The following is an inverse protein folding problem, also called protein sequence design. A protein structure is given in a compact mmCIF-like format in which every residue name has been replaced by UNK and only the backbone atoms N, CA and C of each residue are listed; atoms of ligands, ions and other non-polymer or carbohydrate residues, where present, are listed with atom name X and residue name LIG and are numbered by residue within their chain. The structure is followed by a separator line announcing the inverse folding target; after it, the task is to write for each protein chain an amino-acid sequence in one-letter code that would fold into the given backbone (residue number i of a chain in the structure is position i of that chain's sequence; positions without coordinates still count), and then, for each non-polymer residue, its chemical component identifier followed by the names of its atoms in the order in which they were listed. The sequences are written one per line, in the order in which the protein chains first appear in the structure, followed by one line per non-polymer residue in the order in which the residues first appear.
data_IF_767945055559
#
_entry.id   IF_767945055559
#
_cell.length_a   1.000
_cell.length_b   1.000
_cell.length_c   1.000
_cell.angle_alpha   90.00
_cell.angle_beta   90.00
_cell.angle_gamma   90.00
#
_symmetry.space_group_name_H-M   'P 1'
#
loop_
_entity.id
_entity.type
_entity.pdbx_description
1 polymer ?
#
# COMPACT_ATOMS: atom_id res chain seq x y z
N UNK A 1 -22.14 -9.38 0.73
CA UNK A 1 -21.14 -8.35 1.61
C UNK A 1 -20.47 -8.19 0.44
N UNK A 2 -19.95 -6.69 0.50
CA UNK A 2 -18.89 -6.01 -0.85
C UNK A 2 -17.59 -6.25 -0.26
N UNK A 3 -17.00 -6.78 -2.01
CA UNK A 3 -15.64 -7.08 -1.29
C UNK A 3 -14.78 -6.15 -0.54
N UNK A 4 -15.02 -5.14 0.04
CA UNK A 4 -14.46 -4.34 1.41
C UNK A 4 -15.11 -4.52 2.43
N UNK A 5 -16.52 -5.37 2.68
CA UNK A 5 -16.74 -5.75 3.92
C UNK A 5 -16.13 -7.05 4.16
N UNK A 6 -15.82 -8.01 2.89
CA UNK A 6 -15.12 -9.15 3.34
C UNK A 6 -14.14 -9.25 3.31
N UNK A 7 -13.01 -8.29 3.30
CA UNK A 7 -11.98 -7.71 3.48
C UNK A 7 -11.42 -7.47 4.77
N UNK A 8 -12.20 -6.57 5.62
CA UNK A 8 -12.55 -5.90 7.25
C UNK A 8 -13.10 -6.97 7.48
N UNK A 9 -13.95 -7.70 7.57
CA UNK A 9 -14.56 -8.72 8.91
C UNK A 9 -13.13 -9.94 9.06
N UNK A 10 -12.92 -10.25 7.52
CA UNK A 10 -11.99 -11.12 7.59
C UNK A 10 -10.80 -10.67 8.06
N UNK A 11 -9.96 -9.54 7.85
CA UNK A 11 -8.41 -9.03 8.98
C UNK A 11 -9.16 -8.95 10.74
N UNK A 12 -10.59 -8.56 11.06
CA UNK A 12 -10.64 -8.33 12.35
C UNK A 12 -10.91 -9.75 12.77
N UNK A 13 -11.73 -11.14 12.04
CA UNK A 13 -11.90 -12.35 12.90
C UNK A 13 -10.52 -12.87 12.50
N UNK A 14 -9.17 -12.65 11.71
CA UNK A 14 -8.11 -13.37 11.41
C UNK A 14 -7.40 -12.31 12.75
N UNK A 15 -7.21 -11.33 12.58
CA UNK A 15 -5.95 -11.20 13.50
C UNK A 15 -6.87 -10.19 14.70
N UNK A 16 -7.67 -9.42 14.73
CA UNK A 16 -8.35 -8.77 15.76
C UNK A 16 -8.41 -9.48 16.72
N UNK A 17 -9.67 -10.75 16.24
CA UNK A 17 -9.79 -11.87 17.40
C UNK A 17 -9.41 -13.10 17.60
N UNK A 18 -8.00 -13.36 16.77
CA UNK A 18 -7.04 -14.43 16.77
C UNK A 18 -7.74 -15.90 16.17
N UNK A 19 -8.80 -15.51 15.30
CA UNK A 19 -9.41 -16.61 15.00
C UNK A 19 -9.09 -17.36 14.26
N UNK A 20 -8.05 -18.78 14.18
CA UNK A 20 -7.57 -19.54 13.01
C UNK A 20 -8.83 -20.15 12.14
N UNK A 21 -9.78 -19.76 12.49
CA UNK A 21 -10.55 -20.55 11.73
C UNK A 21 -11.32 -19.88 10.86
N UNK A 22 -10.99 -18.09 10.72
CA UNK A 22 -11.40 -17.28 9.86
C UNK A 22 -10.97 -17.80 8.32
N UNK A 23 -9.45 -18.29 8.43
CA UNK A 23 -8.86 -18.60 7.00
C UNK A 23 -9.92 -19.79 6.73
N UNK A 24 -10.36 -20.43 7.10
CA UNK A 24 -11.19 -21.79 6.43
C UNK A 24 -12.74 -20.73 5.92
N UNK A 25 -13.33 -19.44 6.64
CA UNK A 25 -14.34 -19.11 6.20
C UNK A 25 -13.77 -18.49 5.30
N UNK A 26 -12.91 -16.94 5.25
CA UNK A 26 -12.79 -15.80 4.26
C UNK A 26 -11.64 -16.22 2.86
N UNK A 27 -10.89 -17.15 3.08
CA UNK A 27 -9.85 -17.19 2.46
C UNK A 27 -9.95 -18.45 1.57
N UNK A 28 -9.58 -18.03 0.37
CA UNK A 28 -9.57 -19.06 -0.85
C UNK A 28 -8.86 -20.35 -0.51
N UNK A 29 -9.37 -21.57 -0.77
CA UNK A 29 -8.08 -22.93 -0.43
C UNK A 29 -7.16 -22.66 -1.45
N UNK A 30 -6.94 -22.09 -2.87
CA UNK A 30 -5.94 -21.76 -3.48
C UNK A 30 -5.35 -20.09 -3.22
N UNK A 31 -5.29 -19.47 -2.06
CA UNK A 31 -5.45 -18.46 -1.95
C UNK A 31 -3.55 -18.12 -1.83
N UNK A 32 -3.22 -17.02 -2.56
CA UNK A 32 -2.00 -16.19 -3.09
C UNK A 32 -1.29 -15.06 -2.31
N UNK A 33 -0.05 -16.03 -1.51
CA UNK A 33 0.74 -14.36 -0.74
C UNK A 33 1.80 -14.08 -2.05
N UNK A 34 1.76 -12.11 -2.15
CA UNK A 34 2.78 -11.78 -2.42
C UNK A 34 3.70 -10.99 -1.39
N UNK A 35 3.16 -11.10 -0.06
CA UNK A 35 3.88 -10.47 1.17
C UNK A 35 5.42 -11.20 1.07
N UNK A 36 6.28 -9.69 1.48
CA UNK A 36 7.36 -10.65 2.28
C UNK A 36 7.35 -11.36 3.45
N UNK A 37 6.05 -11.04 4.26
CA UNK A 37 5.97 -10.84 5.37
C UNK A 37 5.54 -12.48 5.85
N UNK A 38 5.14 -13.13 5.10
CA UNK A 38 4.59 -14.68 4.99
C UNK A 38 4.45 -15.51 4.22
N UNK A 39 4.94 -16.89 4.39
CA UNK A 39 5.01 -17.86 3.34
C UNK A 39 3.22 -18.03 2.99
N UNK A 40 3.64 -18.49 1.27
CA UNK A 40 1.85 -18.68 0.31
C UNK A 40 0.74 -19.88 1.35
N UNK A 41 -0.10 -19.08 1.02
CA UNK A 41 -1.49 -20.02 1.45
C UNK A 41 -1.93 -19.58 2.50
N UNK A 42 -2.62 -20.71 3.14
CA UNK A 42 -3.80 -20.48 4.20
C UNK A 42 -3.01 -20.79 5.32
N UNK A 43 -1.93 -22.22 4.98
CA UNK A 43 -1.24 -22.65 5.77
C UNK A 43 0.32 -21.90 6.05
N UNK A 44 0.29 -20.74 5.37
CA UNK A 44 1.47 -19.82 5.45
C UNK A 44 0.68 -18.81 6.62
N UNK A 45 -0.29 -18.42 6.30
CA UNK A 45 -1.13 -17.89 7.44
C UNK A 45 -1.24 -17.95 8.20
N UNK A 46 -1.60 -19.09 8.52
CA UNK A 46 -1.64 -19.69 10.00
C UNK A 46 -0.28 -19.65 10.80
N UNK A 47 1.08 -19.87 10.47
CA UNK A 47 1.88 -20.22 10.94
C UNK A 47 2.77 -18.56 11.40
N UNK A 48 2.06 -17.47 10.33
CA UNK A 48 2.28 -16.13 10.73
C UNK A 48 1.48 -15.85 12.05
N UNK A 49 0.36 -16.31 12.03
CA UNK A 49 -0.72 -15.96 13.00
C UNK A 49 -0.17 -16.45 14.66
N UNK A 50 0.25 -17.81 14.56
CA UNK A 50 1.11 -18.29 15.40
C UNK A 50 2.20 -17.53 15.81
N UNK A 51 3.13 -16.70 15.39
CA UNK A 51 3.97 -15.76 15.55
C UNK A 51 3.48 -14.22 16.03
N UNK A 52 2.43 -14.23 15.81
CA UNK A 52 2.00 -12.23 16.05
C UNK A 52 1.95 -12.15 17.54
N UNK A 53 3.07 -11.23 17.87
CA UNK A 53 3.02 -10.67 19.27
C UNK A 53 1.62 -10.32 20.08
N UNK A 54 1.53 -10.67 21.22
CA UNK A 54 0.31 -10.22 22.07
C UNK A 54 -0.22 -8.52 21.56
N UNK A 55 0.53 -7.49 21.29
CA UNK A 55 0.50 -6.43 20.93
C UNK A 55 -0.32 -6.15 19.49
N UNK A 56 0.15 -7.08 19.14
CA UNK A 56 -0.32 -6.52 17.61
C UNK A 56 -1.63 -6.28 17.25
N UNK A 57 -1.62 -5.52 16.47
CA UNK A 57 -2.93 -4.66 16.16
C UNK A 57 -3.07 -4.26 14.67
N UNK A 58 -3.89 -3.70 14.42
CA UNK A 58 -3.75 -2.70 12.96
C UNK A 58 -4.93 -1.78 12.98
N UNK A 59 -4.44 -0.26 12.94
CA UNK A 59 -5.03 0.48 12.38
C UNK A 59 -5.52 0.68 11.54
N UNK A 60 -6.38 0.26 10.62
CA UNK A 60 -7.50 0.94 9.74
C UNK A 60 -7.38 2.71 9.42
N UNK A 61 -6.67 2.93 8.51
CA UNK A 61 -6.95 4.21 8.11
C UNK A 61 -8.08 4.59 6.32
N UNK A 62 -7.61 4.21 5.25
CA UNK A 62 -8.39 4.31 4.15
C UNK A 62 -9.04 2.98 3.90
N UNK A 63 -10.30 2.59 3.26
CA UNK A 63 -10.21 1.56 2.26
C UNK A 63 -10.86 1.85 1.22
N UNK A 64 -10.65 1.65 0.17
CA UNK A 64 -10.75 1.66 -1.14
C UNK A 64 -11.40 0.24 -1.50
N UNK A 65 -12.72 -0.02 -2.64
CA UNK A 65 -13.01 -0.67 -3.35
C UNK A 65 -13.02 -0.47 -4.38
N UNK A 66 -12.45 -1.18 -5.70
CA UNK A 66 -12.69 -1.16 -6.82
C UNK A 66 -12.87 -2.48 -7.92
N UNK A 67 -14.40 -2.67 -8.02
CA UNK A 67 -14.90 -4.03 -8.28
C UNK A 67 -14.49 -5.62 -7.35
N UNK A 68 -13.38 -6.11 -8.04
CA UNK A 68 -13.00 -7.81 -6.34
C UNK A 68 -11.33 -7.08 -6.28
N UNK A 69 -10.85 -5.78 -6.43
CA UNK A 69 -9.84 -5.08 -5.36
C UNK A 69 -10.27 -4.70 -4.40
N UNK A 70 -9.49 -4.64 -3.26
CA UNK A 70 -9.59 -3.74 -2.04
C UNK A 70 -7.96 -3.35 -1.95
N UNK A 71 -8.19 -2.26 -1.63
CA UNK A 71 -6.76 -1.57 -1.38
C UNK A 71 -6.97 -1.13 0.04
N UNK A 72 -6.01 -1.36 1.25
CA UNK A 72 -6.30 -1.18 2.59
C UNK A 72 -5.27 -0.60 3.23
N UNK A 73 -4.95 1.17 3.90
CA UNK A 73 -4.53 2.00 4.00
C UNK A 73 -4.23 2.09 5.53
N UNK A 74 -3.12 1.36 6.59
CA UNK A 74 -3.50 1.22 7.22
C UNK A 74 -1.95 1.07 8.36
N UNK A 75 -2.08 1.28 9.75
CA UNK A 75 -0.67 1.03 10.58
C UNK A 75 -0.98 -0.42 11.08
N UNK A 76 0.41 -0.94 10.69
CA UNK A 76 0.39 -2.15 11.69
C UNK A 76 1.48 -1.99 13.21
N UNK A 77 1.22 -2.72 14.29
CA UNK A 77 1.88 -2.22 15.35
C UNK A 77 2.42 -3.92 16.05
N UNK A 78 3.06 -3.56 16.75
CA UNK A 78 3.53 -5.09 17.57
C UNK A 78 4.82 -5.95 16.43
N UNK A 79 5.02 -5.58 15.26
CA UNK A 79 5.66 -6.47 14.22
C UNK A 79 7.18 -5.99 14.52
N UNK A 80 7.62 -4.45 15.29
CA UNK A 80 8.67 -4.58 15.40
C UNK A 80 8.85 -3.55 16.38
N UNK A 81 10.08 -2.56 16.43
CA UNK A 81 10.23 -1.54 17.64
C UNK A 81 9.35 0.00 17.21
N UNK A 82 9.18 0.04 16.35
CA UNK A 82 8.56 0.96 15.63
C UNK A 82 7.28 0.27 14.62
N UNK A 83 6.35 1.27 14.93
CA UNK A 83 5.12 0.71 14.27
C UNK A 83 4.92 0.99 12.18
N UNK A 84 4.39 0.31 11.62
CA UNK A 84 4.74 0.28 10.35
C UNK A 84 3.38 0.74 9.05
N UNK A 85 3.35 1.41 8.27
CA UNK A 85 2.87 2.28 7.79
C UNK A 85 2.73 0.96 6.29
N UNK A 86 1.24 1.25 6.09
CA UNK A 86 0.84 -0.38 5.08
C UNK A 86 -0.08 0.26 4.38
N UNK A 87 0.28 -0.08 3.03
CA UNK A 87 -0.61 -0.17 1.98
C UNK A 87 -1.12 -1.94 1.42
N UNK A 88 -2.07 -2.82 2.11
CA UNK A 88 -2.59 -3.98 1.56
C UNK A 88 -3.16 -3.77 0.52
N UNK A 89 -3.31 -4.56 -0.78
CA UNK A 89 -3.85 -5.39 -1.65
C UNK A 89 -4.55 -6.34 -1.48
N UNK A 90 -5.98 -6.87 -1.65
CA UNK A 90 -7.00 -8.22 -1.81
C UNK A 90 -7.48 -8.15 -3.33
N UNK A 91 -7.49 -9.09 -3.90
CA UNK A 91 -8.31 -9.84 -4.63
C UNK A 91 -9.11 -10.73 -3.94
N UNK A 92 -10.78 -10.38 -4.21
CA UNK A 92 -11.77 -11.31 -3.98
C UNK A 92 -12.37 -11.67 -4.84
N UNK A 93 -12.16 -13.02 -4.58
CA UNK A 93 -13.25 -14.36 -5.42
C UNK A 93 -14.45 -14.31 -5.02
N UNK A 94 -15.37 -13.92 -5.16
CA UNK A 94 -16.66 -14.26 -4.97
C UNK A 94 -16.62 -14.45 -3.15
N UNK A 95 -16.78 -14.99 -2.20
CA UNK A 95 -17.35 -14.61 -0.84
C UNK A 95 -15.92 -14.94 -0.17
N UNK A 96 -14.54 -14.52 -1.12
CA UNK A 96 -13.30 -15.20 -0.56
C UNK A 96 -11.90 -14.19 -0.80
N UNK A 97 -10.83 -13.93 0.07
CA UNK A 97 -9.78 -13.22 -0.40
C UNK A 97 -9.23 -14.35 -1.19
N UNK A 98 -8.72 -14.55 -2.14
CA UNK A 98 -8.40 -15.18 -3.32
C UNK A 98 -6.71 -14.57 -3.13
N UNK A 99 -5.94 -13.53 -3.13
CA UNK A 99 -4.69 -13.16 -3.08
C UNK A 99 -4.42 -11.49 -2.75
N UNK A 100 -3.08 -11.46 -1.91
CA UNK A 100 -2.48 -10.42 -1.10
C UNK A 100 -1.26 -9.90 -1.90
N UNK A 101 -1.41 -8.44 -2.07
CA UNK A 101 0.20 -7.91 -1.97
C UNK A 101 -0.24 -6.70 -0.98
N UNK A 102 1.46 -6.25 -0.25
CA UNK A 102 1.42 -5.17 0.29
C UNK A 102 2.84 -4.99 -0.01
N UNK A 103 2.92 -2.92 0.76
CA UNK A 103 4.02 -2.96 0.92
C UNK A 103 4.21 -1.93 1.89
N UNK A 104 4.93 -2.05 2.81
CA UNK A 104 5.11 -1.77 4.07
C UNK A 104 6.52 -0.97 4.27
N UNK A 105 6.49 0.08 5.25
CA UNK A 105 7.72 0.95 5.95
C UNK A 105 7.44 1.39 7.26
N UNK A 106 9.01 1.37 8.08
CA UNK A 106 8.72 2.31 9.43
C UNK A 106 7.92 3.66 9.03
N UNK A 107 7.39 3.60 10.39
CA UNK A 107 6.27 5.15 10.73
C UNK A 107 7.07 5.61 11.73
N UNK A 108 7.33 7.02 11.31
CA UNK A 108 8.15 7.79 12.16
C UNK A 108 7.88 8.01 13.20
N UNK A 109 8.63 8.27 14.41
CA UNK A 109 7.88 8.86 15.61
C UNK A 109 7.26 10.16 15.70
N UNK A 110 6.69 10.99 16.14
CA UNK A 110 6.07 11.87 16.29
C UNK A 110 5.67 12.69 15.45
N UNK A 111 5.88 14.31 15.07
CA UNK A 111 5.21 14.78 14.23
C UNK A 111 5.06 14.10 12.77
N UNK A 112 6.64 13.85 12.10
CA UNK A 112 6.50 13.29 11.17
C UNK A 112 5.96 11.87 10.50
N UNK A 113 6.01 11.08 11.67
CA UNK A 113 4.71 9.65 11.29
C UNK A 113 3.68 10.04 11.36
N UNK A 114 2.84 10.89 12.09
CA UNK A 114 1.65 11.68 12.26
C UNK A 114 1.06 12.21 10.74
N UNK A 115 1.98 13.11 10.09
CA UNK A 115 2.09 13.68 8.81
C UNK A 115 2.19 12.48 7.87
N UNK A 116 2.55 11.01 7.92
CA UNK A 116 2.53 10.10 7.31
C UNK A 116 1.04 9.37 6.82
N UNK A 117 0.18 9.81 7.97
CA UNK A 117 -1.16 9.22 8.05
C UNK A 117 -2.14 9.87 8.14
N UNK A 118 -2.04 11.40 8.28
CA UNK A 118 -3.00 12.63 8.29
C UNK A 118 -3.89 12.55 7.27
N UNK A 119 -4.46 13.06 6.96
CA UNK A 119 -5.60 13.78 5.73
C UNK A 119 -7.06 12.91 6.01
N UNK A 120 -8.03 13.05 5.07
CA UNK A 120 -9.32 12.38 5.13
C UNK A 120 -9.16 11.10 5.26
N UNK A 121 -9.94 10.45 5.52
CA UNK A 121 -10.40 8.98 6.05
C UNK A 121 -11.62 8.35 5.27
N UNK A 122 -12.47 9.21 5.11
CA UNK A 122 -13.88 8.68 4.17
C UNK A 122 -13.74 8.70 2.39
N UNK A 123 -14.44 7.99 2.00
CA UNK A 123 -14.10 8.09 0.38
C UNK A 123 -15.47 8.59 0.40
N UNK A 124 -15.20 10.06 -0.65
CA UNK A 124 -16.28 10.98 -1.16
C UNK A 124 -16.20 10.84 -2.77
N UNK A 125 -17.51 11.41 -3.22
CA UNK A 125 -17.44 11.89 -4.76
C UNK A 125 -17.40 10.62 -5.95
N UNK A 126 -17.94 9.79 -5.25
CA UNK A 126 -18.33 8.40 -5.96
C UNK A 126 -18.56 8.34 -7.24
N UNK A 127 -19.34 9.74 -7.69
CA UNK A 127 -19.26 9.50 -9.13
C UNK A 127 -18.07 10.34 -10.46
N UNK A 128 -17.30 10.41 -9.26
CA UNK A 128 -16.04 11.08 -9.88
C UNK A 128 -14.66 10.15 -10.28
N UNK A 129 -15.11 8.49 -9.65
CA UNK A 129 -14.08 7.53 -9.60
C UNK A 129 -13.69 7.67 -10.88
N UNK A 130 -14.36 7.24 -11.94
CA UNK A 130 -13.43 7.07 -13.51
C UNK A 130 -12.72 8.05 -13.64
N UNK A 131 -12.91 9.25 -13.91
CA UNK A 131 -12.54 10.44 -14.13
C UNK A 131 -11.15 10.71 -13.14
N UNK A 132 -11.27 10.55 -12.06
CA UNK A 132 -9.97 10.94 -11.01
C UNK A 132 -9.27 9.07 -11.52
N UNK A 133 -9.45 8.11 -11.72
CA UNK A 133 -8.30 6.99 -12.26
C UNK A 133 -7.96 7.61 -13.46
N UNK A 134 -8.50 8.00 -14.31
CA UNK A 134 -8.05 8.17 -15.79
C UNK A 134 -6.79 9.92 -15.53
N UNK A 135 -7.30 10.56 -14.68
CA UNK A 135 -6.46 11.62 -14.73
C UNK A 135 -4.81 11.23 -13.74
N UNK A 136 -5.13 10.35 -12.54
CA UNK A 136 -3.71 9.82 -12.21
C UNK A 136 -2.96 8.81 -12.97
N UNK A 137 -3.66 8.22 -13.68
CA UNK A 137 -2.75 6.81 -14.88
C UNK A 137 -2.35 7.85 -15.48
N UNK A 138 -2.84 9.12 -16.28
CA UNK A 138 -2.40 10.00 -17.36
C UNK A 138 -1.03 10.45 -16.27
N UNK A 139 -1.08 11.32 -15.46
CA UNK A 139 -0.01 12.09 -14.62
C UNK A 139 0.89 10.97 -14.59
N UNK A 140 0.65 9.67 -13.59
CA UNK A 140 1.49 8.87 -13.12
C UNK A 140 2.77 8.36 -14.92
N UNK A 141 1.60 8.36 -15.83
CA UNK A 141 2.26 7.76 -17.28
C UNK A 141 3.51 8.99 -17.94
N UNK A 142 2.74 10.34 -17.68
CA UNK A 142 3.88 11.27 -18.22
C UNK A 142 4.72 12.09 -17.42
N UNK A 143 4.48 11.52 -15.87
CA UNK A 143 5.15 12.47 -14.82
C UNK A 143 5.98 11.90 -14.20
N UNK A 144 5.61 10.50 -13.76
CA UNK A 144 6.14 10.05 -12.78
C UNK A 144 6.85 8.91 -12.97
N UNK A 145 6.51 8.48 -13.97
CA UNK A 145 7.49 6.54 -14.66
C UNK A 145 8.95 7.92 -15.30
N UNK A 146 9.86 7.85 -14.31
CA UNK A 146 10.83 7.98 -15.29
C UNK A 146 11.48 9.51 -14.85
N UNK A 147 10.66 10.48 -14.42
CA UNK A 147 10.77 11.78 -13.85
C UNK A 147 9.83 11.72 -12.44
N UNK A 148 10.12 11.18 -11.08
CA UNK A 148 9.45 11.13 -10.60
C UNK A 148 9.70 12.20 -8.99
N UNK A 149 10.78 12.47 -9.09
CA UNK A 149 10.98 13.81 -8.15
C UNK A 149 10.90 15.13 -8.77
N UNK A 150 10.83 15.56 -9.70
CA UNK A 150 10.88 16.72 -10.25
C UNK A 150 9.00 16.66 -10.32
N UNK A 151 8.55 15.78 -10.73
CA UNK A 151 6.78 15.45 -10.80
C UNK A 151 6.20 16.26 -9.39
N UNK A 152 6.65 15.31 -8.53
CA UNK A 152 6.19 15.76 -7.31
C UNK A 152 6.45 16.83 -6.63
N UNK A 153 8.05 17.74 -6.41
CA UNK A 153 8.38 18.90 -6.53
C UNK A 153 7.23 20.12 -7.17
N UNK A 154 6.97 20.16 -8.52
CA UNK A 154 6.04 20.76 -9.17
C UNK A 154 4.68 20.61 -8.35
N UNK A 155 4.20 19.48 -8.16
CA UNK A 155 2.91 19.45 -7.41
C UNK A 155 2.83 20.01 -5.89
N UNK A 156 4.15 20.12 -5.36
CA UNK A 156 4.08 21.24 -3.96
C UNK A 156 4.48 22.27 -4.57
N UNK A 157 4.27 22.81 -5.33
CA UNK A 157 4.40 24.32 -5.81
C UNK A 157 3.14 25.24 -5.96
N UNK A 158 1.63 24.27 -5.61
CA UNK A 158 0.31 24.48 -5.02
C UNK A 158 0.63 24.46 -4.06
N UNK A 159 0.24 25.60 -3.00
CA UNK A 159 -0.24 25.63 -1.73
C UNK A 159 -1.72 24.48 -1.29
N UNK A 160 -1.76 24.02 -1.86
CA UNK A 160 -3.04 23.48 -1.41
C UNK A 160 -2.53 21.62 -1.51
N UNK A 161 -1.86 21.22 -2.34
CA UNK A 161 -1.07 19.96 -2.36
C UNK A 161 -0.31 19.49 -1.11
N UNK A 162 -0.64 18.51 -0.31
CA UNK A 162 -0.54 18.00 0.53
C UNK A 162 0.93 16.64 0.34
N UNK A 163 2.22 16.83 0.62
CA UNK A 163 2.82 15.73 0.26
C UNK A 163 3.49 14.95 1.50
N UNK A 164 2.42 13.74 1.74
CA UNK A 164 2.51 12.87 3.31
C UNK A 164 3.77 11.80 2.73
N UNK A 165 4.48 11.45 1.78
CA UNK A 165 5.37 10.58 1.59
C UNK A 165 6.82 10.98 2.30
N UNK A 166 7.88 10.39 1.91
CA UNK A 166 8.69 10.42 3.09
C UNK A 166 9.85 12.05 2.17
N UNK A 167 9.25 12.40 1.26
CA UNK A 167 9.63 13.63 0.50
C UNK A 167 10.81 13.43 -0.07
N UNK A 168 11.49 14.39 -1.34
CA UNK A 168 12.31 13.96 -2.08
C UNK A 168 13.93 13.69 -1.58
N UNK A 169 14.26 13.37 -0.59
CA UNK A 169 15.18 12.86 -0.46
C UNK A 169 15.72 11.58 -0.58
N UNK A 170 14.17 10.47 -1.36
CA UNK A 170 14.35 9.03 -1.58
C UNK A 170 14.41 9.03 -2.73
N UNK A 171 15.92 8.50 -3.09
CA UNK A 171 16.32 8.18 -4.71
C UNK A 171 15.40 7.92 -5.54
N UNK A 172 14.11 7.36 -5.37
CA UNK A 172 13.66 6.54 -6.33
C UNK A 172 13.33 6.87 -7.89
N UNK A 173 13.31 5.71 -8.43
CA UNK A 173 13.35 5.57 -9.79
C UNK A 173 11.80 5.09 -10.61
N UNK A 174 10.90 5.15 -10.74
CA UNK A 174 9.51 4.36 -11.29
C UNK A 174 9.80 4.29 -12.45
N UNK A 175 9.69 2.76 -12.95
CA UNK A 175 9.78 2.19 -13.87
C UNK A 175 8.31 1.73 -15.01
N UNK A 176 7.40 1.11 -13.93
CA UNK A 176 6.57 0.30 -14.92
C UNK A 176 5.26 0.55 -13.72
N UNK A 177 3.90 0.75 -14.16
CA UNK A 177 2.76 0.99 -13.58
C UNK A 177 2.42 -0.38 -13.85
N UNK A 178 1.81 -1.45 -12.39
CA UNK A 178 1.38 -1.92 -12.56
C UNK A 178 0.05 -2.49 -11.90
N UNK A 179 -0.72 -1.52 -11.25
CA UNK A 179 -2.13 -1.32 -10.65
C UNK A 179 -2.67 0.09 -10.06
N UNK A 180 -3.79 0.41 -10.85
CA UNK A 180 -4.54 1.28 -10.83
C UNK A 180 -5.82 1.41 -10.61
N UNK A 181 -6.32 1.28 -8.68
CA UNK A 181 -7.58 1.27 -8.07
C UNK A 181 -7.91 2.55 -7.64
N UNK A 182 -9.17 2.59 -8.12
CA UNK A 182 -10.30 3.72 -7.09
C UNK A 182 -11.20 4.39 -6.99
N UNK A 183 -11.55 4.98 -5.65
CA UNK A 183 -13.02 4.63 -5.48
C UNK A 183 -13.42 6.31 -4.83
N UNK A 184 -14.20 7.11 -5.82
CA UNK A 184 -14.67 8.92 -5.30
C UNK A 184 -12.98 9.25 -5.50
N UNK A 185 -12.95 10.34 -4.82
CA UNK A 185 -11.53 11.26 -4.66
C UNK A 185 -10.76 10.31 -4.38
N UNK A 186 -10.01 9.04 -4.21
CA UNK A 186 -8.75 8.30 -3.81
C UNK A 186 -8.34 7.47 -4.80
N UNK A 187 -7.23 7.47 -5.24
CA UNK A 187 -6.57 6.59 -6.44
C UNK A 187 -5.49 5.76 -5.84
N UNK A 188 -5.37 4.62 -6.05
CA UNK A 188 -3.80 3.60 -5.79
C UNK A 188 -3.52 3.70 -6.84
N UNK A 189 -2.13 3.58 -6.86
CA UNK A 189 -1.15 3.22 -8.07
C UNK A 189 -0.19 2.35 -7.78
N UNK A 190 -0.23 1.33 -7.96
CA UNK A 190 1.25 0.71 -8.02
C UNK A 190 2.40 0.61 -8.57
N UNK A 191 3.50 0.46 -8.50
CA UNK A 191 4.73 1.02 -9.34
C UNK A 191 5.83 -0.19 -9.05
N UNK A 192 6.59 -0.65 -10.11
CA UNK A 192 7.82 -1.20 -9.72
C UNK A 192 8.80 0.06 -10.26
N UNK A 193 9.64 0.21 -9.19
CA UNK A 193 10.58 1.70 -9.14
C UNK A 193 12.66 0.76 -8.67
N UNK A 194 12.94 1.36 -8.76
CA UNK A 194 14.40 1.33 -8.11
C UNK A 194 14.83 2.10 -7.43
N UNK A 195 15.41 2.09 -6.13
CA UNK A 195 15.92 2.68 -5.01
C UNK A 195 17.62 2.81 -5.27
N UNK A 196 17.83 4.03 -5.67
CA UNK A 196 19.39 4.02 -5.91
C UNK A 196 20.00 4.09 -4.00
N UNK A 197 21.35 4.14 -3.77
CA UNK A 197 21.81 4.09 -2.99
C UNK A 197 22.29 5.91 -2.59
N UNK A 198 21.93 6.04 -1.04
CA UNK A 198 22.43 7.16 -0.35
C UNK A 198 23.67 7.41 -0.80
N UNK A 199 23.99 8.83 -0.50
CA UNK A 199 25.56 8.94 -1.44
C UNK A 199 25.29 10.81 -0.98
N UNK A 200 26.13 10.68 0.19
CA UNK A 200 27.22 11.28 0.93
C UNK A 200 28.55 10.54 1.34
N UNK A 201 29.16 10.27 0.78
CA UNK A 201 30.58 9.71 1.48
C UNK A 201 30.86 8.42 2.08
N UNK A 202 30.96 7.32 0.79
CA UNK A 202 31.86 6.33 1.14
C UNK A 202 31.17 4.78 0.64
N UNK A 203 31.84 4.26 -0.47
CA UNK A 203 30.89 3.32 -0.97
C UNK A 203 29.29 3.42 -2.05
N UNK A 204 29.66 3.20 -3.41
CA UNK A 204 28.48 3.11 -4.38
C UNK A 204 28.00 1.80 -3.79
N UNK A 205 26.58 1.32 -2.72
CA UNK A 205 25.73 0.40 -2.89
C UNK A 205 25.15 0.15 -4.26
N UNK A 206 24.53 -0.94 -4.51
CA UNK A 206 24.03 -1.29 -5.54
C UNK A 206 22.07 -1.06 -5.69
N UNK A 207 21.76 -0.33 -6.72
CA UNK A 207 20.27 -0.07 -6.74
C UNK A 207 19.40 -1.32 -6.34
N UNK A 208 18.38 -1.22 -5.76
CA UNK A 208 17.08 -2.26 -5.16
C UNK A 208 16.31 -1.59 -5.89
N UNK A 209 15.50 -2.94 -6.53
CA UNK A 209 13.70 -2.90 -6.99
C UNK A 209 13.22 -2.75 -5.84
N UNK A 210 12.44 -2.24 -6.05
CA UNK A 210 11.38 -1.50 -4.82
C UNK A 210 10.02 -1.74 -5.58
N UNK A 211 8.98 -1.99 -4.90
CA UNK A 211 7.42 -1.82 -4.89
C UNK A 211 6.88 -0.18 -4.21
N UNK A 212 6.31 0.61 -5.22
CA UNK A 212 5.90 1.70 -4.58
C UNK A 212 4.10 2.04 -4.61
N UNK A 213 3.40 2.52 -3.48
CA UNK A 213 2.53 2.17 -3.29
C UNK A 213 1.92 3.70 -3.49
N UNK A 214 1.35 4.63 -4.38
CA UNK A 214 1.10 5.34 -3.86
C UNK A 214 -0.72 5.91 -4.00
N UNK A 215 -0.86 6.68 -3.04
CA UNK A 215 -2.31 6.88 -2.36
C UNK A 215 -2.18 8.66 -2.95
N UNK A 216 -3.42 8.49 -4.22
CA UNK A 216 -3.61 9.76 -4.49
C UNK A 216 -5.04 10.79 -4.20
N UNK A 217 -5.19 11.70 -3.67
CA UNK A 217 -6.36 12.00 -3.38
C UNK A 217 -6.70 13.17 -4.46
N UNK A 218 -7.64 13.30 -5.27
CA UNK A 218 -8.16 13.69 -6.25
C UNK A 218 -9.32 14.71 -6.23
N UNK A 219 -9.53 16.02 -6.13
CA UNK A 219 -11.08 16.87 -5.86
C UNK A 219 -10.91 18.07 -6.79
N UNK A 220 -12.11 18.14 -7.56
CA UNK A 220 -12.15 19.20 -8.90
C UNK A 220 -11.51 19.09 -9.68
N UNK A 221 -10.96 18.02 -10.13
CA UNK A 221 -10.23 17.58 -11.12
C UNK A 221 -8.79 18.31 -10.67
N UNK A 222 -8.40 18.09 -9.35
CA UNK A 222 -7.13 18.21 -9.05
C UNK A 222 -6.40 17.45 -8.05
N UNK A 223 -5.22 16.95 -8.20
CA UNK A 223 -4.57 16.36 -6.98
C UNK A 223 -3.86 16.90 -6.08
N UNK A 224 -4.40 16.53 -4.68
CA UNK A 224 -4.47 16.92 -3.73
C UNK A 224 -3.60 16.79 -2.50
N UNK A 225 -3.46 15.23 -2.74
CA UNK A 225 -3.00 14.79 -1.71
C UNK A 225 -2.25 13.90 -1.88
N UNK A 226 -0.86 13.34 -1.18
CA UNK A 226 -0.05 11.91 -1.79
C UNK A 226 0.27 11.21 -0.36
N UNK A 227 0.16 10.32 -0.27
CA UNK A 227 1.19 9.41 0.33
C UNK A 227 1.85 8.14 -0.24
N UNK A 228 2.57 7.74 0.12
CA UNK A 228 3.69 6.89 -0.58
C UNK A 228 4.07 5.87 0.64
N UNK A 229 4.12 4.41 -0.17
CA UNK A 229 4.71 3.80 0.88
C UNK A 229 5.52 3.02 0.03
N UNK A 230 6.73 2.94 0.14
CA UNK A 230 8.21 2.06 -0.60
C UNK A 230 8.52 1.08 -0.18
N UNK A 231 8.59 -0.14 -0.44
CA UNK A 231 9.38 -0.98 0.06
C UNK A 231 10.46 -2.05 -0.78
N UNK A 232 11.71 -2.03 -0.61
CA UNK A 232 12.48 -2.48 -1.51
C UNK A 232 12.20 -4.02 -1.70
N UNK A 233 11.90 -5.00 -2.80
CA UNK A 233 11.94 -6.10 -2.99
C UNK A 233 12.93 -6.95 -1.74
N UNK A 234 12.39 -7.72 -1.71
CA UNK A 234 13.10 -8.62 -0.33
C UNK A 234 13.86 -9.55 -1.63
N UNK A 235 15.41 -9.51 -1.57
CA UNK A 235 16.50 -10.35 -2.20
C UNK A 235 15.48 -11.85 -2.21
N UNK A 236 15.08 -12.55 -0.71
CA UNK A 236 14.14 -13.47 -0.66
C UNK A 236 12.34 -13.65 -0.50
N UNK A 237 12.20 -13.94 -1.22
CA UNK A 237 10.49 -14.42 -0.81
C UNK A 237 10.56 -15.34 -0.56
N UNK A 238 9.56 -15.51 0.58
CA UNK A 238 9.01 -16.87 1.47
C UNK A 238 7.81 -18.01 0.78
N UNK A 239 7.99 -17.57 -1.13
CA UNK A 239 6.88 -17.93 -1.52
C UNK A 239 7.62 -18.04 -3.16
N UNK A 240 6.86 -18.23 -4.31
CA UNK A 240 7.53 -17.69 -5.60
C UNK A 240 6.28 -17.19 -6.33
N UNK A 241 5.43 -16.92 -5.76
CA UNK A 241 4.55 -15.43 -6.39
C UNK A 241 5.11 -14.36 -6.67
N UNK A 242 6.33 -13.75 -6.86
CA UNK A 242 6.39 -12.07 -7.20
C UNK A 242 6.32 -11.65 -6.35
N UNK A 243 6.36 -10.22 -5.96
CA UNK A 243 6.32 -8.99 -5.60
C UNK A 243 4.70 -8.11 -6.21
N UNK A 244 5.01 -8.34 -7.32
CA UNK A 244 3.57 -7.27 -8.19
C UNK A 244 2.58 -8.59 -8.60
#
# INVERSE_FOLDING_TARGET
MSSKQIVLTAGADLFGHRDPAALDRYWAPDFRQHSGLGPDGREGLRAVLEQLPDDFRIDTLRVLEDGDMVAVHCVYHGLGPEPLVAVDVFRVAGDRLAEHWDALEPLPRGAAGAHRVDGPRQVTDHEHTAANKALITEWVHERLLGADREALEELARDPRFVEHGAGPESRLARRALHRVLGEGGFVLTVTEGVLEPDGEGGEPGDPRPAGCYDLWRVADGRILEHWEVVQPVPERMPHDNGFF
#
